data_IF_295123627127
#
_entry.id   IF_295123627127
#
_cell.length_a   1.000
_cell.length_b   1.000
_cell.length_c   1.000
_cell.angle_alpha   90.00
_cell.angle_beta   90.00
_cell.angle_gamma   90.00
#
_symmetry.space_group_name_H-M   'P 1'
#
loop_
_entity.id
_entity.type
_entity.pdbx_description
1 polymer ?
#
# COMPACT_ATOMS: atom_id res chain seq x y z
N UNK A 1 -8.71 34.87 58.00
CA UNK A 1 -8.16 35.94 57.83
C UNK A 1 -6.46 34.83 57.22
N UNK A 2 -7.26 35.22 55.58
CA UNK A 2 -5.75 36.01 54.81
C UNK A 2 -4.67 35.35 54.95
N UNK A 3 -4.00 34.95 53.37
CA UNK A 3 -4.07 35.29 52.53
C UNK A 3 -3.08 34.76 51.47
N UNK A 4 -3.56 35.17 49.84
CA UNK A 4 -2.60 34.52 48.77
C UNK A 4 -1.47 34.55 48.84
N UNK A 5 -0.81 33.85 47.97
CA UNK A 5 0.16 33.76 45.88
C UNK A 5 1.37 34.45 46.26
N UNK A 6 2.13 33.19 45.87
CA UNK A 6 3.41 33.48 44.30
C UNK A 6 4.23 32.59 44.71
N UNK A 7 3.72 31.75 43.35
CA UNK A 7 4.65 31.48 41.86
C UNK A 7 5.99 31.20 42.11
N UNK A 8 6.96 30.33 41.28
CA UNK A 8 7.93 30.14 40.19
C UNK A 8 7.96 28.30 39.94
N UNK A 9 8.23 28.46 38.66
CA UNK A 9 8.10 27.07 38.22
C UNK A 9 9.44 26.66 37.91
N UNK A 10 9.55 25.40 37.78
CA UNK A 10 10.85 24.68 37.30
C UNK A 10 11.06 24.57 36.19
N UNK A 11 11.35 25.62 34.93
CA UNK A 11 11.59 25.35 33.95
C UNK A 11 12.90 24.50 33.62
N UNK A 12 12.53 22.91 32.91
CA UNK A 12 13.37 21.75 33.34
C UNK A 12 12.75 21.47 31.52
N UNK A 13 13.26 21.91 30.35
CA UNK A 13 12.61 21.64 29.45
C UNK A 13 13.21 19.86 29.35
N UNK A 14 12.08 19.08 29.06
CA UNK A 14 12.46 17.87 28.78
C UNK A 14 12.36 17.55 27.18
N UNK A 15 12.46 17.67 26.20
CA UNK A 15 12.79 17.94 25.14
C UNK A 15 12.75 16.32 25.17
N UNK A 16 11.46 15.57 25.08
CA UNK A 16 11.38 14.13 24.18
C UNK A 16 11.84 14.25 23.07
N UNK A 17 12.59 13.23 22.63
CA UNK A 17 13.49 12.67 21.23
C UNK A 17 12.10 12.53 20.46
N UNK A 18 11.76 13.44 19.71
CA UNK A 18 10.68 13.40 18.48
C UNK A 18 10.45 12.27 18.34
N UNK A 19 9.45 11.30 18.27
CA UNK A 19 9.12 9.88 17.86
C UNK A 19 9.47 10.17 16.97
N UNK A 20 10.16 9.13 15.76
CA UNK A 20 10.13 8.72 14.36
C UNK A 20 8.42 8.65 14.53
N UNK A 21 8.02 9.57 13.67
CA UNK A 21 6.31 9.10 13.69
C UNK A 21 6.61 8.54 12.02
N UNK A 22 7.00 7.01 11.95
CA UNK A 22 6.09 5.82 11.07
C UNK A 22 5.32 6.16 10.90
N UNK A 23 5.86 7.29 9.28
CA UNK A 23 4.63 7.41 8.62
C UNK A 23 3.66 6.74 8.41
N UNK A 24 1.96 5.95 9.08
CA UNK A 24 0.89 5.59 8.70
C UNK A 24 1.51 4.56 7.11
N UNK A 25 1.31 3.75 7.67
CA UNK A 25 1.78 2.65 6.25
C UNK A 25 0.73 2.94 5.26
N UNK A 26 1.20 3.73 3.92
CA UNK A 26 0.29 3.68 2.44
C UNK A 26 -0.34 2.85 2.56
N UNK A 27 -1.77 2.72 2.08
CA UNK A 27 -2.41 1.81 1.41
C UNK A 27 -2.11 1.69 0.34
N UNK A 28 -2.66 0.02 -0.21
CA UNK A 28 -2.32 -0.62 -1.31
C UNK A 28 -2.54 0.17 -2.97
N UNK A 29 -3.32 0.55 -2.94
CA UNK A 29 -3.41 1.66 -3.99
C UNK A 29 -2.67 2.85 -4.12
N UNK A 30 -2.24 3.38 -2.65
CA UNK A 30 -1.18 4.93 -2.87
C UNK A 30 -0.07 4.04 -2.97
N UNK A 31 0.43 2.96 -2.58
CA UNK A 31 1.59 2.13 -2.60
C UNK A 31 2.12 2.16 -4.60
N UNK A 32 0.62 1.72 -5.47
CA UNK A 32 1.02 1.37 -6.44
C UNK A 32 0.96 2.59 -7.31
N UNK A 33 0.12 4.04 -6.77
CA UNK A 33 0.30 4.97 -7.10
C UNK A 33 1.68 5.54 -6.79
N UNK A 34 2.48 5.28 -6.04
CA UNK A 34 3.70 5.72 -6.43
C UNK A 34 4.92 4.84 -6.98
N UNK A 35 4.48 4.11 -7.22
CA UNK A 35 5.11 2.76 -8.43
C UNK A 35 5.16 3.61 -9.66
N UNK A 36 3.81 3.99 -9.83
CA UNK A 36 3.39 5.03 -11.31
C UNK A 36 4.00 6.07 -11.43
N UNK A 37 4.39 6.95 -10.03
CA UNK A 37 5.14 8.08 -10.40
C UNK A 37 6.87 7.83 -10.75
N UNK A 38 7.01 6.68 -10.24
CA UNK A 38 8.30 6.47 -10.46
C UNK A 38 8.68 5.85 -12.07
N UNK A 39 7.33 4.89 -12.46
CA UNK A 39 7.53 4.44 -13.85
C UNK A 39 7.77 5.62 -14.75
N UNK A 40 6.88 6.77 -14.71
CA UNK A 40 6.52 7.79 -15.68
C UNK A 40 6.93 9.19 -14.89
N UNK A 41 7.83 9.41 -14.16
CA UNK A 41 7.75 10.65 -13.46
C UNK A 41 7.81 11.53 -14.09
N UNK A 42 6.71 12.70 -13.99
CA UNK A 42 6.39 14.34 -14.45
C UNK A 42 7.63 15.06 -15.46
N UNK A 43 7.62 15.16 -16.34
CA UNK A 43 8.82 15.90 -16.64
C UNK A 43 9.09 17.81 -16.32
N UNK A 44 10.12 17.76 -15.79
CA UNK A 44 10.85 19.20 -15.43
C UNK A 44 10.97 19.87 -16.49
N UNK A 45 10.38 20.63 -17.14
CA UNK A 45 10.86 21.60 -18.09
C UNK A 45 11.31 23.00 -17.46
N UNK A 46 12.57 22.59 -17.72
CA UNK A 46 13.63 23.40 -17.19
C UNK A 46 13.93 24.87 -18.06
N UNK A 47 13.45 25.70 -18.27
CA UNK A 47 12.94 26.81 -19.33
C UNK A 47 14.78 27.08 -20.14
N UNK A 48 14.77 27.23 -21.21
CA UNK A 48 15.70 26.78 -22.47
C UNK A 48 16.48 28.59 -21.69
N UNK A 49 17.71 28.44 -21.20
CA UNK A 49 18.91 29.19 -20.97
C UNK A 49 18.97 30.79 -22.34
N UNK A 50 18.63 31.59 -21.92
CA UNK A 50 18.60 33.17 -22.76
C UNK A 50 19.98 33.42 -22.83
N UNK A 51 20.51 32.88 -24.16
CA UNK A 51 21.51 33.28 -24.89
C UNK A 51 21.41 34.80 -25.59
N UNK A 52 22.34 35.66 -26.01
CA UNK A 52 22.06 37.54 -25.95
C UNK A 52 21.74 37.35 -27.61
N UNK A 53 21.87 35.83 -28.62
CA UNK A 53 21.41 36.17 -30.05
C UNK A 53 19.65 35.08 -30.05
N UNK A 54 19.36 35.20 -29.20
CA UNK A 54 18.04 34.78 -29.50
C UNK A 54 17.18 33.06 -28.71
N UNK A 55 16.17 32.77 -28.70
CA UNK A 55 15.54 31.87 -28.23
C UNK A 55 16.19 30.64 -29.20
N UNK A 56 16.82 29.54 -28.57
CA UNK A 56 17.53 28.28 -29.16
C UNK A 56 16.07 27.44 -29.17
N UNK A 57 15.89 27.09 -30.57
CA UNK A 57 14.71 25.86 -30.76
C UNK A 57 15.19 25.07 -29.78
N UNK A 58 13.81 24.25 -29.13
CA UNK A 58 14.05 23.56 -28.47
C UNK A 58 13.90 22.18 -28.52
N UNK A 59 15.21 21.10 -28.61
CA UNK A 59 15.32 19.96 -29.53
C UNK A 59 13.80 19.10 -29.88
N UNK A 60 13.76 19.13 -31.15
CA UNK A 60 12.63 18.15 -31.39
C UNK A 60 12.51 16.18 -30.11
N UNK A 61 11.87 16.46 -29.70
CA UNK A 61 11.53 15.27 -28.55
C UNK A 61 11.29 14.21 -29.80
N UNK A 62 11.99 13.44 -29.70
CA UNK A 62 12.37 12.17 -29.99
C UNK A 62 11.42 11.26 -28.81
N UNK A 63 11.03 10.46 -29.50
CA UNK A 63 10.72 9.38 -28.50
C UNK A 63 11.48 8.76 -27.68
N UNK A 64 11.29 9.06 -25.74
CA UNK A 64 12.87 8.43 -25.15
C UNK A 64 12.91 6.86 -25.40
N UNK A 65 13.79 6.16 -26.12
CA UNK A 65 14.27 5.09 -25.92
C UNK A 65 14.12 4.07 -24.61
N UNK A 66 13.81 5.14 -23.53
CA UNK A 66 13.98 4.74 -21.79
C UNK A 66 12.42 4.71 -21.48
N UNK A 67 11.33 5.34 -22.07
CA UNK A 67 10.12 5.49 -21.86
C UNK A 67 9.48 4.13 -21.57
N UNK A 68 8.49 4.52 -20.56
CA UNK A 68 7.93 2.57 -20.38
C UNK A 68 6.53 2.22 -21.36
N UNK A 69 7.03 1.13 -21.74
CA UNK A 69 5.56 0.66 -22.58
C UNK A 69 4.28 1.31 -22.19
N UNK A 70 3.46 1.77 -23.43
CA UNK A 70 2.16 2.74 -23.01
C UNK A 70 1.31 2.06 -22.33
N UNK A 71 1.18 0.05 -22.52
CA UNK A 71 1.10 -0.71 -21.80
C UNK A 71 0.73 -1.27 -20.63
N UNK A 72 2.00 -1.01 -20.26
CA UNK A 72 3.03 -1.40 -18.87
C UNK A 72 2.68 -0.60 -18.21
N UNK A 73 2.30 1.14 -18.04
CA UNK A 73 1.64 2.04 -17.72
C UNK A 73 0.31 1.98 -17.18
N UNK A 74 -0.75 1.60 -18.51
CA UNK A 74 -2.40 1.16 -18.32
C UNK A 74 -2.14 0.21 -17.68
N UNK A 75 -1.75 -0.91 -16.98
CA UNK A 75 -1.25 -2.20 -16.45
C UNK A 75 -1.32 -1.61 -14.69
N UNK A 76 -0.62 -0.37 -14.81
CA UNK A 76 -0.11 -0.34 -13.28
C UNK A 76 -1.35 0.13 -12.85
N UNK A 77 -2.00 1.57 -13.71
CA UNK A 77 -3.02 2.34 -13.51
C UNK A 77 -4.15 1.84 -13.00
N UNK A 78 -4.64 0.68 -13.66
CA UNK A 78 -5.51 -0.40 -13.63
C UNK A 78 -5.63 -1.08 -12.01
N UNK A 79 -4.51 -1.40 -11.70
CA UNK A 79 -4.39 -2.16 -10.48
C UNK A 79 -4.52 -1.43 -9.39
N UNK A 80 -4.37 0.09 -9.59
CA UNK A 80 -4.18 1.01 -8.54
C UNK A 80 -5.68 1.27 -8.67
N UNK A 81 -6.59 1.28 -9.68
CA UNK A 81 -7.85 1.64 -9.45
C UNK A 81 -8.73 0.36 -8.93
N UNK A 82 -9.03 -0.84 -9.36
CA UNK A 82 -9.14 -2.09 -8.56
C UNK A 82 -8.69 -2.34 -7.03
N UNK A 83 -7.61 -1.77 -6.65
CA UNK A 83 -7.23 -1.62 -5.04
C UNK A 83 -7.97 -0.53 -4.57
N UNK A 84 -8.29 0.61 -5.40
CA UNK A 84 -9.20 2.16 -4.47
C UNK A 84 -10.12 1.67 -4.67
N UNK A 85 -11.30 0.70 -5.80
CA UNK A 85 -12.17 0.07 -5.47
C UNK A 85 -12.08 -0.54 -4.08
N UNK A 86 -11.30 -1.75 -4.36
CA UNK A 86 -11.32 -2.38 -2.64
C UNK A 86 -11.64 -2.16 -1.64
N UNK A 87 -10.18 -0.94 -1.58
CA UNK A 87 -9.98 -0.07 -0.34
C UNK A 87 -11.32 0.78 -0.21
N UNK A 88 -11.78 1.11 -1.13
CA UNK A 88 -13.15 2.02 -0.50
C UNK A 88 -14.26 1.61 -0.77
N UNK A 89 -14.87 0.32 -0.68
CA UNK A 89 -15.70 -0.57 -0.48
C UNK A 89 -16.07 -0.85 0.57
N UNK A 90 -16.85 -0.14 1.08
CA UNK A 90 -17.45 -0.30 2.85
C UNK A 90 -18.71 -1.32 3.14
N UNK A 91 -19.67 -1.46 1.73
CA UNK A 91 -20.62 -2.40 1.99
C UNK A 91 -20.18 -3.91 1.34
N UNK A 92 -18.93 -4.34 0.87
CA UNK A 92 -18.19 -5.68 0.77
C UNK A 92 -17.48 -5.94 2.29
N UNK A 93 -17.99 -6.92 2.89
CA UNK A 93 -17.50 -7.79 3.71
C UNK A 93 -16.34 -8.11 3.44
N UNK A 94 -15.97 -8.95 2.87
CA UNK A 94 -14.60 -9.74 1.97
C UNK A 94 -13.36 -8.10 1.75
N UNK A 95 -13.72 -7.19 1.43
CA UNK A 95 -13.02 -6.45 0.60
C UNK A 95 -13.02 -5.59 2.05
N UNK A 96 -13.68 -5.38 3.39
CA UNK A 96 -13.47 -5.09 4.49
C UNK A 96 -12.27 -5.45 5.31
N UNK A 97 -12.58 -7.20 5.45
CA UNK A 97 -11.53 -8.04 5.86
C UNK A 97 -10.13 -7.81 5.38
N UNK A 98 -9.74 -7.88 3.93
CA UNK A 98 -9.18 -7.98 3.40
C UNK A 98 -8.38 -6.56 3.37
N UNK A 99 -8.79 -5.61 3.73
CA UNK A 99 -8.21 -4.51 4.09
C UNK A 99 -7.36 -4.21 5.62
N UNK A 100 -8.25 -5.06 6.40
CA UNK A 100 -7.95 -5.37 7.69
C UNK A 100 -6.94 -6.38 8.18
N UNK A 101 -6.68 -7.41 7.05
CA UNK A 101 -5.27 -8.27 7.18
C UNK A 101 -4.05 -7.58 6.53
N UNK A 102 -4.17 -6.76 5.56
CA UNK A 102 -3.34 -5.65 4.70
C UNK A 102 -2.72 -4.71 6.19
N UNK A 103 -3.93 -4.19 7.13
CA UNK A 103 -3.28 -3.32 7.92
C UNK A 103 -2.39 -4.16 8.78
N UNK A 104 -2.56 -5.04 9.35
CA UNK A 104 -2.23 -6.27 10.44
C UNK A 104 -1.11 -6.71 10.05
N UNK A 105 -0.76 -6.87 8.39
CA UNK A 105 0.32 -7.12 7.71
C UNK A 105 1.46 -6.37 8.18
N UNK A 106 1.36 -5.31 8.36
CA UNK A 106 2.18 -4.12 8.43
C UNK A 106 2.17 -3.74 10.14
N UNK A 107 1.41 -3.85 10.48
CA UNK A 107 1.39 -3.39 12.05
C UNK A 107 1.49 -4.16 13.05
N UNK A 108 1.63 -5.82 12.56
CA UNK A 108 2.10 -6.98 13.26
C UNK A 108 0.66 -7.52 13.90
N UNK A 109 0.63 -8.82 14.35
CA UNK A 109 -0.15 -10.02 14.32
C UNK A 109 -1.05 -9.32 16.06
N UNK A 110 -1.98 -9.03 16.26
CA UNK A 110 -2.29 -8.95 18.02
C UNK A 110 -2.13 -10.43 18.55
N UNK A 111 -1.19 -10.40 19.48
CA UNK A 111 -1.67 -11.25 20.53
C UNK A 111 -2.80 -12.43 20.93
N UNK A 112 -3.95 -11.61 20.58
CA UNK A 112 -5.07 -12.68 20.91
C UNK A 112 -5.44 -13.30 19.50
N UNK A 113 -4.63 -13.34 18.55
CA UNK A 113 -4.71 -13.46 17.07
C UNK A 113 -5.96 -13.10 16.21
N UNK A 114 -5.98 -13.70 15.14
CA UNK A 114 -7.24 -13.68 14.16
C UNK A 114 -8.77 -14.27 14.86
N UNK A 115 -8.23 -14.90 15.61
CA UNK A 115 -9.81 -15.71 16.05
C UNK A 115 -10.28 -15.25 17.56
N UNK A 116 -9.98 -14.25 18.04
CA UNK A 116 -10.55 -13.74 18.77
C UNK A 116 -11.95 -12.53 18.25
N UNK A 117 -12.32 -12.35 17.21
CA UNK A 117 -13.13 -12.20 16.34
C UNK A 117 -14.12 -12.97 16.13
N UNK A 118 -14.98 -13.46 17.07
CA UNK A 118 -16.28 -14.73 16.82
C UNK A 118 -17.45 -14.32 15.99
N UNK A 119 -17.43 -13.13 15.08
CA UNK A 119 -18.48 -12.66 14.39
C UNK A 119 -18.06 -12.64 12.72
N UNK A 120 -16.69 -13.10 12.16
CA UNK A 120 -16.36 -13.04 11.02
C UNK A 120 -17.44 -14.52 9.58
N UNK A 121 -18.09 -14.77 8.85
CA UNK A 121 -18.64 -15.82 8.46
C UNK A 121 -17.51 -16.24 7.60
N UNK A 122 -17.36 -18.09 7.77
CA UNK A 122 -16.53 -18.62 6.79
C UNK A 122 -16.64 -18.38 5.36
N UNK A 123 -17.98 -17.97 4.85
CA UNK A 123 -17.99 -18.05 3.56
C UNK A 123 -17.20 -16.23 3.14
N UNK A 124 -17.56 -15.12 4.15
CA UNK A 124 -16.85 -13.97 3.70
C UNK A 124 -15.21 -14.30 3.86
N UNK A 125 -14.65 -15.17 4.68
CA UNK A 125 -13.00 -15.44 4.80
C UNK A 125 -12.83 -15.95 3.33
N UNK A 126 -13.56 -17.02 3.07
CA UNK A 126 -13.29 -17.38 1.35
C UNK A 126 -13.14 -16.99 0.75
N UNK A 127 -14.06 -15.73 0.47
CA UNK A 127 -14.20 -14.71 -0.82
C UNK A 127 -13.36 -13.70 -0.52
N UNK A 128 -12.89 -13.55 0.66
CA UNK A 128 -11.51 -12.96 1.23
C UNK A 128 -9.96 -13.37 0.61
N UNK A 129 -9.90 -14.28 1.03
CA UNK A 129 -8.36 -15.69 0.24
C UNK A 129 -9.63 -15.44 -1.41
N UNK A 130 -9.67 -15.95 -1.81
CA UNK A 130 -10.35 -15.17 -3.46
C UNK A 130 -10.34 -14.21 -3.85
N UNK A 131 -10.28 -13.00 -3.20
CA UNK A 131 -10.16 -11.85 -3.98
C UNK A 131 -8.62 -11.52 -3.78
N UNK A 132 -7.92 -11.65 -2.86
CA UNK A 132 -6.89 -11.54 -2.20
C UNK A 132 -5.54 -12.54 -3.04
N UNK A 133 -6.19 -13.33 -3.47
CA UNK A 133 -5.35 -14.04 -4.95
C UNK A 133 -5.62 -13.72 -6.03
N UNK A 134 -6.75 -13.21 -6.33
CA UNK A 134 -6.67 -12.44 -7.83
C UNK A 134 -5.88 -11.69 -7.89
N UNK A 135 -5.94 -10.47 -6.69
CA UNK A 135 -5.58 -9.32 -6.58
C UNK A 135 -3.65 -9.59 -6.49
N UNK A 136 -3.67 -10.93 -6.03
CA UNK A 136 -2.15 -10.97 -6.02
C UNK A 136 -1.59 -11.68 -7.36
N UNK A 137 -2.00 -12.60 -7.75
CA UNK A 137 -1.67 -12.69 -9.58
C UNK A 137 -1.51 -11.91 -10.18
N UNK A 138 -2.33 -10.66 -10.46
CA UNK A 138 -2.33 -9.57 -11.32
C UNK A 138 -0.83 -8.45 -10.52
N UNK A 139 -1.03 -8.22 -9.58
CA UNK A 139 0.37 -7.82 -9.00
C UNK A 139 1.58 -8.71 -9.58
N UNK A 140 1.41 -10.10 -9.47
CA UNK A 140 2.84 -10.29 -9.76
C UNK A 140 2.68 -10.48 -11.03
N UNK A 141 2.01 -10.54 -11.84
CA UNK A 141 2.02 -10.66 -13.42
C UNK A 141 2.58 -9.22 -13.97
N UNK A 142 2.16 -8.16 -13.16
CA UNK A 142 2.92 -6.87 -13.50
C UNK A 142 4.29 -6.99 -12.70
N UNK A 143 5.04 -7.31 -11.66
CA UNK A 143 6.07 -7.18 -11.52
C UNK A 143 7.19 -8.32 -12.17
N UNK A 144 6.69 -9.09 -13.20
CA UNK A 144 7.41 -9.60 -14.05
C UNK A 144 7.74 -8.76 -15.09
N UNK A 145 6.78 -8.53 -15.53
CA UNK A 145 6.74 -7.50 -16.68
C UNK A 145 7.66 -6.23 -16.44
N UNK A 146 7.46 -5.71 -15.28
CA UNK A 146 8.82 -4.35 -14.41
C UNK A 146 9.96 -5.14 -14.44
N UNK A 147 10.36 -6.41 -14.11
CA UNK A 147 11.40 -6.86 -14.30
C UNK A 147 11.90 -7.17 -15.37
N UNK A 148 11.01 -7.71 -16.32
CA UNK A 148 11.56 -7.80 -17.78
C UNK A 148 12.05 -6.63 -18.43
N UNK A 149 11.29 -5.28 -18.43
CA UNK A 149 11.81 -3.99 -18.60
C UNK A 149 12.89 -3.63 -17.46
N UNK A 150 13.74 -4.17 -16.55
CA UNK A 150 14.59 -3.54 -15.87
C UNK A 150 13.88 -2.00 -14.98
N UNK A 151 12.95 -1.99 -14.70
CA UNK A 151 12.35 -1.64 -14.12
C UNK A 151 12.07 -1.37 -12.11
N UNK A 152 13.39 -1.47 -11.50
CA UNK A 152 13.40 -2.22 -10.37
C UNK A 152 12.86 -0.86 -8.91
N UNK A 153 12.43 0.13 -9.52
CA UNK A 153 12.20 0.92 -8.60
C UNK A 153 10.27 1.07 -8.47
N UNK A 154 9.89 0.86 -9.47
CA UNK A 154 8.24 0.66 -9.55
C UNK A 154 8.20 -1.36 -9.04
N UNK A 155 9.17 -1.74 -9.51
CA UNK A 155 9.33 -3.43 -9.04
C UNK A 155 9.08 -4.04 -7.94
N UNK A 156 9.59 -2.87 -6.87
CA UNK A 156 10.12 -3.03 -5.48
C UNK A 156 8.44 -2.70 -4.72
N UNK A 157 8.48 -1.23 -5.46
CA UNK A 157 6.62 -1.45 -4.63
C UNK A 157 5.47 -2.17 -4.82
N UNK A 158 5.49 -2.91 -6.18
CA UNK A 158 4.77 -4.15 -6.70
C UNK A 158 4.84 -5.18 -5.90
N UNK A 159 6.28 -5.48 -5.81
CA UNK A 159 6.24 -6.85 -5.00
C UNK A 159 5.85 -6.52 -3.37
N UNK A 160 6.10 -5.38 -2.83
CA UNK A 160 4.93 -5.25 -1.16
C UNK A 160 3.77 -5.59 -1.45
N UNK A 161 3.54 -4.96 -1.96
CA UNK A 161 1.39 -4.90 -2.83
C UNK A 161 1.69 -6.73 -2.88
N UNK A 162 1.89 -7.32 -3.59
CA UNK A 162 1.90 -9.12 -4.30
C UNK A 162 2.62 -9.68 -2.98
N UNK A 163 3.11 -9.54 -1.94
CA UNK A 163 3.04 -9.72 -1.10
C UNK A 163 2.44 -9.48 0.34
N UNK A 164 2.09 -8.24 0.30
CA UNK A 164 0.80 -7.98 1.42
C UNK A 164 -0.25 -8.83 1.40
N UNK A 165 -0.54 -9.25 -0.78
CA UNK A 165 -1.80 -10.23 -0.60
C UNK A 165 -2.02 -11.18 -0.34
N UNK A 166 -0.26 -11.52 -0.76
CA UNK A 166 -0.36 -13.24 -0.34
C UNK A 166 -0.64 -13.42 0.71
N UNK A 167 -0.22 -12.53 2.09
CA UNK A 167 0.09 -12.44 3.63
C UNK A 167 -1.78 -12.48 3.79
N UNK A 168 -2.84 -12.00 3.29
CA UNK A 168 -3.60 -11.91 2.95
C UNK A 168 -4.78 -13.15 2.93
N UNK A 169 -4.10 -13.80 1.55
CA UNK A 169 -4.69 -14.85 1.17
C UNK A 169 -4.32 -15.86 1.94
N UNK A 170 -3.58 -16.13 2.74
CA UNK A 170 -2.39 -17.53 3.55
C UNK A 170 -3.77 -17.18 5.16
N UNK A 171 -3.63 -15.94 5.58
CA UNK A 171 -4.34 -15.68 6.71
C UNK A 171 -6.14 -16.24 6.63
N UNK A 172 -6.85 -15.48 5.62
CA UNK A 172 -7.54 -16.03 5.45
C UNK A 172 -8.25 -17.66 5.66
N UNK A 173 -7.39 -18.27 4.69
CA UNK A 173 -7.34 -19.64 4.66
C UNK A 173 -6.88 -20.40 5.75
N UNK A 174 -6.30 -19.89 6.48
CA UNK A 174 -6.10 -20.79 7.97
C UNK A 174 -7.06 -20.16 8.52
N UNK A 175 -7.63 -19.00 8.82
CA UNK A 175 -8.52 -18.88 10.03
C UNK A 175 -9.93 -19.62 9.30
N UNK A 176 -10.00 -20.13 8.14
CA UNK A 176 -11.13 -21.17 7.68
C UNK A 176 -10.79 -22.75 8.37
N UNK A 177 -9.59 -23.10 8.13
CA UNK A 177 -8.84 -23.99 8.53
C UNK A 177 -9.35 -24.28 9.97
N UNK A 178 -8.81 -24.20 10.84
CA UNK A 178 -9.04 -23.67 11.80
C UNK A 178 -10.43 -23.37 12.78
N UNK A 179 -11.34 -22.84 12.06
CA UNK A 179 -12.75 -22.83 12.24
C UNK A 179 -12.95 -24.07 12.09
N UNK A 180 -13.05 -25.33 10.85
CA UNK A 180 -13.52 -26.19 10.58
C UNK A 180 -12.85 -27.30 11.45
N UNK A 181 -11.55 -27.17 12.49
CA UNK A 181 -11.22 -27.66 13.70
C UNK A 181 -11.98 -27.37 14.96
N UNK A 182 -12.64 -26.43 14.64
CA UNK A 182 -13.00 -26.30 15.94
C UNK A 182 -14.41 -26.86 16.14
N UNK A 183 -15.02 -27.00 14.88
CA UNK A 183 -16.75 -27.43 15.10
C UNK A 183 -16.28 -29.13 14.61
N UNK A 184 -15.15 -29.87 13.75
CA UNK A 184 -14.89 -30.84 14.92
C UNK A 184 -15.04 -31.64 15.82
N UNK A 185 -14.27 -30.61 16.86
CA UNK A 185 -13.82 -30.64 18.10
C UNK A 185 -14.61 -31.14 19.35
N UNK A 186 -16.57 -30.34 19.17
CA UNK A 186 -17.24 -30.30 19.89
C UNK A 186 -18.48 -31.89 20.00
N UNK A 187 -18.23 -32.44 18.97
CA UNK A 187 -18.35 -33.64 18.86
C UNK A 187 -18.00 -34.70 19.76
#
# INVERSE_FOLDING_TARGET
>A
MTGNVATREPEGDTVAPEGDTVAPHAALAERVREARARLDPPSVSVPAPRSAEGVVPPPALHADPDAPAKDLVAAVDALAEELDTVEGDREDDAHQVLCRIAAWATDGVPEAGWSADEGLDVEVLQATSEAAKGLQERAAALLERLDSEERHGPAAAVDSVATTLRVVGVVADLEVMERARQEGRTD
#
